data_IF_682084096751
#
_entry.id   IF_682084096751
#
_cell.length_a   1.000
_cell.length_b   1.000
_cell.length_c   1.000
_cell.angle_alpha   90.00
_cell.angle_beta   90.00
_cell.angle_gamma   90.00
#
_symmetry.space_group_name_H-M   'P 1'
#
loop_
_entity.id
_entity.type
_entity.pdbx_description
1 polymer ?
#
# COMPACT_ATOMS: atom_id res chain seq x y z
N UNK A 1 -11.30 -40.35 -24.78
CA UNK A 1 -12.24 -39.35 -24.13
C UNK A 1 -11.01 -38.42 -23.44
N UNK A 2 -11.76 -37.09 -24.43
CA UNK A 2 -10.92 -35.59 -24.24
C UNK A 2 -12.07 -35.18 -22.95
N UNK A 3 -10.99 -34.07 -22.06
CA UNK A 3 -12.30 -33.91 -20.65
C UNK A 3 -13.10 -32.75 -21.05
N UNK A 4 -14.03 -32.21 -20.77
CA UNK A 4 -14.74 -31.66 -20.99
C UNK A 4 -14.87 -30.51 -20.87
N UNK A 5 -14.47 -29.50 -22.26
CA UNK A 5 -13.85 -27.71 -22.50
C UNK A 5 -14.48 -26.96 -21.21
N UNK A 6 -14.27 -26.75 -20.20
CA UNK A 6 -15.13 -25.78 -19.23
C UNK A 6 -14.65 -24.19 -19.23
N UNK A 7 -14.23 -23.87 -20.26
CA UNK A 7 -13.67 -22.87 -20.35
C UNK A 7 -14.27 -21.97 -21.82
N UNK A 8 -15.51 -22.19 -21.87
CA UNK A 8 -15.78 -21.40 -22.74
C UNK A 8 -17.06 -20.81 -22.36
N UNK A 9 -17.77 -20.86 -21.51
CA UNK A 9 -19.10 -20.24 -20.89
C UNK A 9 -18.76 -19.05 -20.66
N UNK A 10 -18.09 -18.20 -20.27
CA UNK A 10 -18.01 -17.36 -19.58
C UNK A 10 -16.98 -15.77 -20.28
N UNK A 11 -17.12 -16.25 -21.47
CA UNK A 11 -16.98 -14.56 -22.68
C UNK A 11 -17.96 -13.89 -23.19
N UNK A 12 -19.33 -13.53 -22.35
CA UNK A 12 -19.79 -12.41 -23.04
C UNK A 12 -18.99 -11.45 -23.84
N UNK A 13 -19.22 -10.92 -24.86
CA UNK A 13 -18.65 -10.31 -25.31
C UNK A 13 -18.89 -8.43 -25.29
N UNK A 14 -19.47 -8.30 -24.34
CA UNK A 14 -19.77 -7.34 -23.59
C UNK A 14 -18.65 -6.15 -22.77
N UNK A 15 -17.77 -7.00 -22.08
CA UNK A 15 -16.68 -5.95 -22.01
C UNK A 15 -15.74 -4.39 -22.96
N UNK A 16 -15.89 -4.68 -23.31
CA UNK A 16 -14.94 -3.46 -23.93
C UNK A 16 -16.19 -2.17 -24.49
N UNK A 17 -16.74 -1.82 -23.42
CA UNK A 17 -17.18 -0.03 -23.47
C UNK A 17 -17.23 0.63 -22.04
N UNK A 18 -16.07 1.47 -22.02
CA UNK A 18 -16.03 2.10 -21.01
C UNK A 18 -15.07 1.71 -19.70
N UNK A 19 -13.91 0.88 -19.97
CA UNK A 19 -12.85 1.32 -18.94
C UNK A 19 -11.95 2.73 -19.26
N UNK A 20 -12.46 3.63 -19.47
CA UNK A 20 -12.04 5.06 -19.05
C UNK A 20 -11.36 5.74 -17.59
N UNK A 21 -11.62 4.24 -16.44
CA UNK A 21 -11.14 4.48 -14.78
C UNK A 21 -9.72 3.42 -14.99
N UNK A 22 -8.81 4.35 -13.80
CA UNK A 22 -8.24 4.04 -13.80
C UNK A 22 -7.97 2.34 -12.48
N UNK A 23 -9.23 1.84 -12.90
CA UNK A 23 -9.55 0.85 -11.72
C UNK A 23 -8.96 -0.39 -11.55
N UNK A 24 -7.68 -0.71 -12.59
CA UNK A 24 -6.98 -1.87 -13.10
C UNK A 24 -5.43 -1.42 -12.63
N UNK A 25 -4.15 -2.37 -11.88
CA UNK A 25 -3.06 -2.63 -12.12
C UNK A 25 -2.86 -2.49 -13.47
N UNK A 26 -3.38 -2.88 -14.42
CA UNK A 26 -2.80 -3.18 -15.85
C UNK A 26 -3.14 -1.43 -16.84
N UNK A 27 -3.58 -0.30 -15.99
CA UNK A 27 -3.92 0.77 -16.65
C UNK A 27 -2.48 1.15 -16.96
N UNK A 28 -2.46 2.37 -18.21
CA UNK A 28 -1.42 2.97 -18.72
C UNK A 28 -0.62 3.55 -17.44
N UNK A 29 -2.15 4.20 -16.90
CA UNK A 29 -1.43 5.42 -15.64
C UNK A 29 -1.27 4.65 -14.20
N UNK A 30 -1.82 3.87 -14.18
CA UNK A 30 -1.22 3.27 -13.03
C UNK A 30 -0.05 2.46 -12.93
N UNK A 31 0.32 1.72 -14.19
CA UNK A 31 2.10 1.47 -14.29
C UNK A 31 3.01 2.27 -14.86
N UNK A 32 2.54 3.86 -15.11
CA UNK A 32 3.19 4.76 -15.43
C UNK A 32 3.26 5.02 -13.69
N UNK A 33 2.67 5.65 -13.16
CA UNK A 33 2.63 6.09 -11.65
C UNK A 33 3.34 5.07 -11.07
N UNK A 34 3.45 3.54 -10.89
CA UNK A 34 4.17 2.44 -10.53
C UNK A 34 5.88 2.53 -10.35
N UNK A 35 5.69 3.03 -11.87
CA UNK A 35 7.60 2.99 -12.58
C UNK A 35 7.45 4.22 -12.12
N UNK A 36 7.15 5.66 -11.69
CA UNK A 36 7.42 6.52 -10.78
C UNK A 36 7.75 7.01 -9.84
N UNK A 37 7.10 5.92 -9.35
CA UNK A 37 7.55 5.55 -7.35
C UNK A 37 9.23 4.96 -7.75
N UNK A 38 8.81 3.81 -8.22
CA UNK A 38 10.08 3.01 -8.07
C UNK A 38 10.95 4.15 -8.79
N UNK A 39 11.06 4.85 -9.46
CA UNK A 39 12.27 6.02 -10.02
C UNK A 39 12.72 7.11 -9.32
N UNK A 40 11.60 7.95 -8.67
CA UNK A 40 11.03 9.71 -7.91
C UNK A 40 11.74 8.83 -6.80
N UNK A 41 10.90 7.82 -6.11
CA UNK A 41 10.94 7.62 -4.76
C UNK A 41 12.60 7.68 -4.23
N UNK A 42 12.68 8.74 -4.05
CA UNK A 42 13.75 8.85 -3.01
C UNK A 42 13.96 9.41 -1.75
N UNK A 43 14.04 7.98 -0.87
CA UNK A 43 14.07 8.32 0.49
C UNK A 43 15.46 8.51 0.77
N UNK A 44 15.74 10.09 1.47
CA UNK A 44 17.01 10.59 1.41
C UNK A 44 17.09 10.72 2.82
N UNK A 45 16.52 10.12 3.66
CA UNK A 45 16.18 10.14 4.72
C UNK A 45 16.71 9.13 5.77
N UNK A 46 17.15 8.88 7.12
CA UNK A 46 16.67 7.96 7.88
C UNK A 46 15.80 7.41 8.88
N UNK A 47 14.60 8.64 7.82
CA UNK A 47 13.55 8.63 8.80
C UNK A 47 13.04 7.06 8.70
N UNK A 48 12.29 6.57 10.24
CA UNK A 48 11.40 5.16 9.62
C UNK A 48 10.30 5.35 8.78
N UNK A 49 9.95 4.26 7.92
CA UNK A 49 8.74 3.90 6.81
C UNK A 49 7.71 3.28 7.73
N UNK A 50 6.46 4.59 7.56
CA UNK A 50 5.36 3.74 8.40
C UNK A 50 4.39 3.83 7.02
N UNK A 51 3.76 2.38 6.74
CA UNK A 51 2.78 1.79 6.24
C UNK A 51 1.67 2.29 6.33
N UNK A 52 0.50 2.82 5.81
CA UNK A 52 -1.01 3.51 6.20
C UNK A 52 -1.78 2.31 5.11
N UNK A 53 -3.03 2.50 5.40
CA UNK A 53 -3.92 1.68 4.96
C UNK A 53 -4.93 3.16 3.63
N UNK A 54 -5.08 2.86 2.91
CA UNK A 54 -6.41 3.57 2.10
C UNK A 54 -7.05 4.10 2.40
N UNK A 55 -7.67 5.45 1.96
CA UNK A 55 -9.30 5.79 2.27
C UNK A 55 -9.68 6.12 1.00
N UNK A 56 -11.06 6.02 1.26
CA UNK A 56 -12.50 6.77 -0.40
C UNK A 56 -11.57 8.28 -0.49
N UNK A 57 -11.94 9.10 0.40
CA UNK A 57 -11.37 10.39 -0.24
C UNK A 57 -9.94 10.56 -0.91
N UNK A 58 -9.51 11.28 -1.98
CA UNK A 58 -8.86 11.30 -2.49
C UNK A 58 -8.34 13.14 -1.84
N UNK A 59 -7.06 13.80 -2.30
CA UNK A 59 -5.85 13.01 -1.84
C UNK A 59 -6.30 12.00 -0.87
N UNK A 60 -5.42 11.35 -0.41
CA UNK A 60 -6.15 10.12 0.69
C UNK A 60 -5.64 10.76 2.10
N UNK A 61 -3.74 11.68 2.01
CA UNK A 61 -3.21 11.87 2.99
C UNK A 61 -4.13 13.13 3.66
N UNK A 62 -5.37 13.66 2.75
CA UNK A 62 -6.34 14.15 3.32
C UNK A 62 -7.93 14.11 3.89
N UNK A 63 -8.00 12.76 3.69
CA UNK A 63 -8.93 11.83 4.36
C UNK A 63 -9.66 12.12 6.17
N UNK A 64 -10.09 12.20 6.19
CA UNK A 64 -10.76 11.82 7.79
C UNK A 64 -9.83 10.48 8.41
N UNK A 65 -9.94 9.81 7.88
CA UNK A 65 -9.09 8.54 8.28
C UNK A 65 -7.90 8.74 8.41
N UNK A 66 -7.20 9.38 7.76
CA UNK A 66 -5.55 10.06 8.18
C UNK A 66 -5.48 11.20 8.64
N UNK A 67 -6.89 11.86 8.89
CA UNK A 67 -6.42 12.89 10.24
C UNK A 67 -6.52 11.91 11.43
N UNK A 68 -7.31 10.70 11.75
CA UNK A 68 -7.16 9.92 12.82
C UNK A 68 -5.93 9.67 13.08
N UNK A 69 -5.37 9.25 12.00
CA UNK A 69 -3.64 8.79 12.00
C UNK A 69 -2.97 10.21 12.58
N UNK A 70 -3.49 11.13 12.60
CA UNK A 70 -2.34 12.71 12.97
C UNK A 70 -1.10 12.40 13.92
N UNK A 71 -1.30 11.67 14.21
CA UNK A 71 0.61 11.31 15.29
C UNK A 71 1.36 10.60 14.43
N UNK A 72 1.08 9.98 13.56
CA UNK A 72 1.82 9.67 12.51
C UNK A 72 1.55 10.59 11.10
N UNK A 73 0.74 10.84 10.56
CA UNK A 73 0.42 11.89 9.66
C UNK A 73 0.98 12.74 9.39
N UNK A 74 1.51 13.20 10.29
CA UNK A 74 1.97 15.34 10.68
C UNK A 74 3.00 14.82 10.98
N UNK A 75 3.91 13.87 11.95
CA UNK A 75 5.22 13.88 11.98
C UNK A 75 5.99 13.62 10.79
N UNK A 76 6.73 14.47 10.91
CA UNK A 76 7.90 14.75 9.53
C UNK A 76 9.61 14.24 9.85
N UNK A 77 9.54 13.37 11.26
CA UNK A 77 10.41 12.46 11.22
C UNK A 77 10.10 11.22 10.75
N UNK A 78 8.69 10.57 10.22
CA UNK A 78 8.42 9.77 9.69
C UNK A 78 8.09 9.83 7.79
N UNK A 79 8.71 9.12 7.14
CA UNK A 79 7.98 8.60 5.79
C UNK A 79 6.75 8.01 6.08
N UNK A 80 5.79 8.25 5.02
CA UNK A 80 4.75 7.96 4.97
C UNK A 80 4.39 7.41 3.38
N UNK A 81 3.82 6.02 3.65
CA UNK A 81 3.54 5.11 2.29
C UNK A 81 2.40 4.64 2.50
N UNK A 82 1.29 5.13 1.30
CA UNK A 82 0.34 3.73 1.46
C UNK A 82 0.22 2.82 0.52
N UNK A 83 -0.51 1.91 1.31
CA UNK A 83 -0.84 0.85 0.53
C UNK A 83 -2.12 0.72 0.49
N UNK A 84 -2.47 0.39 -0.97
CA UNK A 84 -3.87 0.69 -2.03
C UNK A 84 -3.68 0.33 -3.18
N UNK A 85 -5.75 -0.07 -3.39
CA UNK A 85 -5.59 -0.71 -4.97
C UNK A 85 -5.85 0.22 -5.92
N UNK A 86 -5.79 -0.26 -7.32
CA UNK A 86 -4.57 -0.30 -7.60
C UNK A 86 -3.10 0.10 -7.80
N UNK A 87 -3.12 1.38 -7.20
CA UNK A 87 -1.85 1.97 -7.44
C UNK A 87 -0.79 1.41 -6.35
N UNK A 88 -0.87 0.22 -5.81
CA UNK A 88 -0.34 -0.85 -4.72
C UNK A 88 0.65 0.29 -3.75
N UNK A 89 1.43 1.29 -4.01
CA UNK A 89 2.19 1.87 -2.94
C UNK A 89 2.54 3.20 -3.32
N UNK A 90 2.20 4.11 -2.77
CA UNK A 90 1.32 5.66 -2.57
C UNK A 90 2.32 6.07 -1.58
N UNK A 91 3.57 6.93 -1.76
CA UNK A 91 4.24 7.63 -0.94
C UNK A 91 3.97 9.17 -0.80
N UNK A 92 3.38 9.61 0.22
CA UNK A 92 3.02 10.44 0.62
C UNK A 92 3.93 11.73 -0.08
N UNK A 93 4.68 11.85 -0.48
CA UNK A 93 5.25 12.79 -1.17
C UNK A 93 5.00 12.97 -2.97
N UNK A 94 5.05 11.62 -3.20
CA UNK A 94 4.55 11.45 -5.06
C UNK A 94 2.77 11.59 -4.89
N UNK A 95 1.96 11.26 -3.97
CA UNK A 95 0.45 11.64 -3.65
C UNK A 95 -0.09 12.63 -4.87
N UNK A 96 0.64 13.43 -5.25
CA UNK A 96 0.05 14.59 -5.88
C UNK A 96 0.12 13.86 -7.24
N UNK A 97 0.89 13.21 -7.75
CA UNK A 97 0.77 12.71 -8.79
C UNK A 97 -0.22 10.70 -9.09
N UNK A 98 -0.79 10.89 -7.58
CA UNK A 98 -1.23 9.78 -8.56
C UNK A 98 -2.40 9.75 -9.08
N UNK A 99 -2.84 8.99 -9.88
CA UNK A 99 -3.73 9.35 -10.79
C UNK A 99 -4.98 9.03 -10.43
N UNK A 100 -5.88 9.81 -10.64
CA UNK A 100 -7.81 9.43 -10.18
C UNK A 100 -7.63 8.01 -10.84
N UNK A 101 -8.53 7.28 -9.66
CA UNK A 101 -9.11 6.04 -9.78
C UNK A 101 -10.57 5.78 -8.78
N UNK A 102 -11.10 5.20 -9.56
CA UNK A 102 -12.56 4.67 -8.77
C UNK A 102 -12.11 3.03 -9.01
N UNK A 103 -11.71 2.47 -7.38
CA UNK A 103 -11.69 1.31 -7.68
C UNK A 103 -12.65 0.90 -6.44
N UNK A 104 -13.57 -0.03 -7.06
CA UNK A 104 -14.72 -0.06 -6.57
C UNK A 104 -14.24 -0.94 -5.26
N UNK A 105 -14.52 -0.25 -3.79
CA UNK A 105 -14.17 -1.73 -2.55
C UNK A 105 -15.24 -2.82 -2.76
N UNK A 106 -14.96 -3.65 -3.38
CA UNK A 106 -15.58 -4.84 -3.27
C UNK A 106 -14.09 -5.83 -3.46
N UNK A 107 -14.47 -7.14 -3.17
CA UNK A 107 -13.54 -8.73 -2.65
C UNK A 107 -12.15 -8.53 -3.66
N UNK A 108 -11.02 -8.19 -3.39
CA UNK A 108 -10.43 -8.13 -4.35
C UNK A 108 -9.58 -9.35 -4.75
N UNK A 109 -9.82 -9.81 -6.52
CA UNK A 109 -9.97 -11.16 -6.81
C UNK A 109 -8.62 -11.81 -6.49
N UNK A 110 -8.60 -12.89 -6.80
CA UNK A 110 -7.26 -13.55 -6.50
C UNK A 110 -6.05 -12.95 -7.44
N UNK A 111 -7.03 -13.06 -8.52
CA UNK A 111 -5.67 -11.85 -9.52
C UNK A 111 -5.16 -10.54 -8.98
N UNK A 112 -6.38 -9.70 -8.54
CA UNK A 112 -5.37 -8.07 -8.10
C UNK A 112 -5.01 -8.58 -6.67
N UNK A 113 -5.05 -9.27 -6.06
CA UNK A 113 -4.22 -9.60 -4.61
C UNK A 113 -2.87 -10.02 -5.11
N UNK A 114 -2.93 -11.00 -5.90
CA UNK A 114 -1.45 -11.69 -6.44
C UNK A 114 -0.40 -10.50 -6.87
N UNK A 115 -1.73 -9.57 -7.80
CA UNK A 115 -0.53 -8.51 -8.28
C UNK A 115 0.52 -7.38 -7.66
N UNK A 116 -1.42 -7.43 -6.56
CA UNK A 116 -0.78 -6.13 -5.05
C UNK A 116 0.52 -6.51 -4.13
N UNK A 117 0.15 -8.27 -4.25
CA UNK A 117 1.05 -8.88 -3.31
C UNK A 117 2.59 -8.42 -4.24
N UNK A 118 3.12 -8.78 -5.50
CA UNK A 118 4.15 -8.72 -6.25
C UNK A 118 4.70 -7.57 -6.27
N UNK A 119 3.62 -6.01 -6.76
CA UNK A 119 4.39 -5.45 -7.05
C UNK A 119 4.72 -4.29 -5.38
N UNK A 120 4.28 -5.15 -4.40
CA UNK A 120 4.82 -4.54 -3.06
C UNK A 120 6.01 -5.26 -2.69
N UNK A 121 6.24 -6.71 -2.93
CA UNK A 121 7.24 -7.02 -2.99
C UNK A 121 8.48 -6.73 -3.92
N UNK A 122 8.40 -6.50 -5.47
CA UNK A 122 8.93 -5.70 -5.95
C UNK A 122 9.74 -4.08 -5.08
N UNK A 123 8.60 -3.35 -4.79
CA UNK A 123 8.95 -2.41 -4.37
C UNK A 123 9.62 -2.30 -2.94
N UNK A 124 9.43 -3.53 -1.82
CA UNK A 124 10.47 -3.47 -0.70
C UNK A 124 11.97 -4.35 -1.11
N UNK A 125 11.80 -4.75 -2.04
CA UNK A 125 12.91 -5.53 -2.90
C UNK A 125 14.12 -3.76 -3.09
N UNK A 126 13.65 -3.07 -4.01
CA UNK A 126 13.87 -2.14 -4.14
C UNK A 126 14.15 -1.18 -3.09
N UNK A 127 13.65 -1.30 -2.29
CA UNK A 127 13.81 -0.31 -0.55
C UNK A 127 15.09 -0.87 -0.16
N UNK A 128 14.98 -2.08 -0.17
CA UNK A 128 16.53 -2.73 0.53
C UNK A 128 17.28 -2.64 -0.21
N UNK A 129 17.55 -2.62 -1.75
CA UNK A 129 18.44 -2.58 -2.68
C UNK A 129 19.07 -0.70 -2.20
N UNK A 130 18.46 -0.03 -1.69
CA UNK A 130 18.25 1.79 -1.86
C UNK A 130 18.92 1.40 -0.09
N UNK A 131 18.73 1.10 0.55
CA UNK A 131 18.73 1.18 2.49
C UNK A 131 19.09 -0.09 2.53
N UNK A 132 20.16 -0.94 2.24
CA UNK A 132 20.74 -1.83 2.52
C UNK A 132 20.92 -2.02 4.13
N UNK A 133 21.32 -1.25 4.87
CA UNK A 133 21.50 -0.93 6.76
C UNK A 133 19.61 -0.67 7.05
N UNK A 134 18.86 -0.42 6.22
CA UNK A 134 17.30 -0.66 7.07
C UNK A 134 16.56 -1.98 7.67
N UNK A 135 16.61 -2.05 8.54
CA UNK A 135 15.88 -3.59 9.22
C UNK A 135 14.50 -3.39 9.71
N UNK A 136 14.05 -2.53 9.95
CA UNK A 136 12.55 -1.97 10.26
C UNK A 136 11.73 -1.56 9.62
N UNK A 137 10.28 -1.29 9.11
CA UNK A 137 9.35 -1.44 8.46
C UNK A 137 8.10 -1.12 9.31
N UNK A 138 7.50 -0.25 9.52
CA UNK A 138 5.85 0.27 10.50
C UNK A 138 5.25 -0.10 9.92
N UNK A 139 3.73 -0.32 10.16
CA UNK A 139 2.61 -0.23 10.13
C UNK A 139 1.78 -0.02 11.02
N UNK A 140 0.55 0.62 10.56
CA UNK A 140 -0.83 0.76 11.38
C UNK A 140 -1.99 0.88 10.38
N UNK A 141 -2.93 0.24 10.64
CA UNK A 141 -4.32 0.34 10.05
C UNK A 141 -5.02 -0.72 10.11
N UNK A 142 -5.81 -1.01 8.83
CA UNK A 142 -6.48 -2.62 9.06
C UNK A 142 -6.06 -4.24 8.78
N UNK A 143 -6.51 -4.79 9.06
CA UNK A 143 -5.70 -6.21 8.90
C UNK A 143 -5.55 -6.68 7.41
N UNK A 144 -6.39 -6.31 6.55
CA UNK A 144 -6.00 -6.46 5.40
C UNK A 144 -5.27 -6.37 4.60
N UNK A 145 -4.48 -4.83 4.21
CA UNK A 145 -3.45 -4.36 3.92
C UNK A 145 -1.99 -4.65 5.07
N UNK A 146 -1.70 -4.77 6.50
CA UNK A 146 -1.02 -5.77 6.99
C UNK A 146 -0.36 -6.89 6.75
N UNK A 147 -1.80 -8.28 6.24
CA UNK A 147 -1.58 -9.21 5.82
C UNK A 147 -0.80 -9.13 4.50
N UNK A 148 -1.01 -8.32 3.73
CA UNK A 148 -1.33 -8.19 2.29
C UNK A 148 0.80 -7.60 2.40
N UNK A 149 1.20 -6.91 2.78
CA UNK A 149 2.62 -6.47 3.56
C UNK A 149 2.80 -7.67 4.03
N UNK A 150 3.23 -8.15 4.72
CA UNK A 150 3.44 -9.68 5.39
C UNK A 150 3.97 -10.65 3.90
N UNK A 151 2.64 -10.80 3.52
CA UNK A 151 2.91 -12.24 2.29
C UNK A 151 4.07 -11.43 1.11
N UNK A 152 3.68 -10.01 1.16
CA UNK A 152 4.89 -9.15 0.33
C UNK A 152 6.50 -9.78 0.79
N UNK A 153 6.45 -9.34 2.23
CA UNK A 153 7.62 -9.23 2.92
C UNK A 153 8.09 -11.13 2.70
N UNK A 154 6.93 -12.02 2.66
CA UNK A 154 7.34 -13.44 2.27
C UNK A 154 8.33 -13.84 1.27
N UNK A 155 7.80 -13.24 0.23
CA UNK A 155 8.40 -13.21 -1.27
C UNK A 155 9.68 -12.67 -1.08
N UNK A 156 10.36 -11.64 -0.15
CA UNK A 156 11.55 -11.30 -0.32
C UNK A 156 12.09 -11.46 0.42
N UNK A 157 12.15 -12.50 1.30
CA UNK A 157 12.53 -13.26 2.44
C UNK A 157 12.97 -12.42 3.56
N UNK A 158 11.87 -11.75 3.87
CA UNK A 158 12.03 -11.18 5.40
C UNK A 158 12.67 -10.31 5.20
N UNK A 159 13.10 -9.16 4.04
CA UNK A 159 14.43 -8.18 4.22
C UNK A 159 14.02 -7.18 4.76
N UNK A 160 13.32 -6.94 5.83
CA UNK A 160 12.63 -6.44 7.22
C UNK A 160 11.77 -7.11 8.29
N UNK A 161 12.10 -6.33 9.19
CA UNK A 161 11.53 -6.95 10.55
C UNK A 161 9.87 -6.23 10.73
N UNK A 162 8.98 -6.15 10.15
CA UNK A 162 7.67 -5.96 10.24
C UNK A 162 7.13 -5.15 11.73
N UNK A 163 6.88 -4.27 12.38
CA UNK A 163 6.76 -3.72 13.25
C UNK A 163 5.29 -3.12 12.88
N UNK A 164 3.96 -3.77 13.41
CA UNK A 164 2.82 -2.85 13.54
C UNK A 164 2.19 -3.02 14.73
N UNK A 165 0.98 -2.12 14.47
CA UNK A 165 -0.46 -1.90 15.13
C UNK A 165 -1.75 -2.08 14.09
N UNK A 166 -2.79 -3.30 15.10
CA UNK A 166 -4.01 -3.12 14.36
C UNK A 166 -4.99 -2.76 15.03
N UNK A 167 -5.83 -1.44 15.02
CA UNK A 167 -6.33 -0.91 16.05
C UNK A 167 -7.97 -1.95 16.20
N UNK A 168 -8.35 -2.22 16.88
CA UNK A 168 -9.32 -3.31 17.44
C UNK A 168 -10.91 -3.41 16.77
N UNK A 169 -11.04 -1.80 16.81
CA UNK A 169 -12.17 -1.17 16.72
C UNK A 169 -12.16 -0.32 15.30
N UNK A 170 -11.10 -0.44 14.44
CA UNK A 170 -10.86 0.06 13.33
C UNK A 170 -10.56 1.79 13.63
N UNK A 171 -11.43 2.25 12.54
CA UNK A 171 -11.21 4.36 12.42
C UNK A 171 -11.45 4.49 14.06
N UNK A 172 -12.49 4.08 14.59
CA UNK A 172 -12.55 4.88 15.85
C UNK A 172 -11.20 4.35 17.46
N UNK A 173 -10.43 3.66 16.69
CA UNK A 173 -9.24 3.51 17.96
C UNK A 173 -8.20 4.48 17.19
N UNK A 174 -8.28 4.56 15.36
CA UNK A 174 -7.07 5.40 15.52
C UNK A 174 -6.09 6.51 15.68
N UNK A 175 -6.80 7.25 16.56
CA UNK A 175 -6.53 8.84 17.00
C UNK A 175 -5.32 7.88 18.84
N UNK A 176 -6.62 7.23 19.12
CA UNK A 176 -5.07 6.33 20.63
C UNK A 176 -4.12 5.27 19.62
N UNK A 177 -4.52 4.25 19.37
CA UNK A 177 -3.19 3.62 18.31
C UNK A 177 -2.06 4.82 17.64
N UNK A 178 -2.26 5.02 16.77
CA UNK A 178 -1.10 5.77 16.29
C UNK A 178 -0.39 7.12 16.94
N UNK A 179 -1.07 7.34 17.99
CA UNK A 179 -0.33 8.27 19.32
C UNK A 179 0.60 7.10 20.43
N UNK A 180 -0.02 5.78 20.92
CA UNK A 180 0.88 4.79 21.10
C UNK A 180 2.10 4.60 19.96
N UNK A 181 1.79 4.26 18.74
CA UNK A 181 2.34 3.72 18.10
C UNK A 181 4.23 4.47 17.64
N UNK A 182 3.46 5.63 17.40
CA UNK A 182 3.97 7.22 17.31
C UNK A 182 5.16 7.10 18.35
N UNK A 183 4.91 6.38 19.86
CA UNK A 183 5.91 6.69 20.63
C UNK A 183 6.86 5.34 20.78
N UNK A 184 5.99 4.29 20.37
CA UNK A 184 7.33 2.83 20.03
C UNK A 184 7.78 3.30 19.11
N UNK A 185 7.56 3.87 17.86
CA UNK A 185 8.60 3.91 16.56
C UNK A 185 9.67 4.94 17.35
N UNK A 186 9.18 5.78 18.33
CA UNK A 186 10.30 7.12 18.60
C UNK A 186 11.72 6.57 19.24
N UNK A 187 10.66 5.43 20.10
CA UNK A 187 11.52 4.66 21.17
C UNK A 187 12.46 3.58 20.53
N UNK A 188 12.08 2.69 19.26
CA UNK A 188 12.74 2.14 18.55
C UNK A 188 13.53 2.80 18.01
N UNK A 189 13.79 3.56 16.90
CA UNK A 189 14.60 4.24 16.42
C UNK A 189 15.28 5.55 16.84
N UNK A 190 15.02 5.65 18.16
CA UNK A 190 16.27 6.45 19.22
C UNK A 190 15.95 8.33 18.79
N UNK A 191 14.41 8.55 18.54
CA UNK A 191 13.96 10.12 17.35
C UNK A 191 12.94 10.57 18.58
#
# INVERSE_FOLDING_TARGET
>A
MRPPNFYQSYLSPEWHKDIENNADFYSHDNQAFYVKVLKEFNHKTEKPIVFLPCASQKPISKSVTHGFLKAITKNENFEKIIISEPQTVIPYALEKHCPDYDYPPGNLTIRDRWQLVRRLGIFLGFLKDKEPKRKRIYYIGSKHHCFILQDALLNVSYCFNLIYTIPAYGIRDYAKYAKEFSLIIKKIEDI
#
